data_IF_523894442076
#
_entry.id   IF_523894442076
#
_cell.length_a   1.000
_cell.length_b   1.000
_cell.length_c   1.000
_cell.angle_alpha   90.00
_cell.angle_beta   90.00
_cell.angle_gamma   90.00
#
_symmetry.space_group_name_H-M   'P 1'
#
loop_
_entity.id
_entity.type
_entity.pdbx_description
1 polymer ?
#
# COMPACT_ATOMS: atom_id res chain seq x y z
N UNK A 1 14.90 -38.08 47.29
CA UNK A 1 14.41 -36.72 47.63
C UNK A 1 15.02 -35.69 46.38
N UNK A 2 16.31 -35.39 46.72
CA UNK A 2 16.94 -34.51 45.91
C UNK A 2 16.77 -34.57 44.12
N UNK A 3 16.64 -35.68 43.82
CA UNK A 3 16.41 -35.67 42.41
C UNK A 3 15.21 -35.34 41.66
N UNK A 4 14.36 -35.34 42.39
CA UNK A 4 12.96 -34.63 42.17
C UNK A 4 13.05 -33.14 42.33
N UNK A 5 13.40 -32.55 42.80
CA UNK A 5 13.57 -30.84 42.95
C UNK A 5 14.71 -30.42 42.21
N UNK A 6 15.42 -31.37 41.29
CA UNK A 6 16.31 -30.57 40.71
C UNK A 6 15.94 -31.22 39.08
N UNK A 7 15.01 -32.01 38.66
CA UNK A 7 14.42 -32.05 37.72
C UNK A 7 13.03 -31.07 37.71
N UNK A 8 12.43 -30.99 38.77
CA UNK A 8 11.66 -30.06 38.76
C UNK A 8 12.07 -28.56 38.73
N UNK A 9 13.29 -27.82 38.93
CA UNK A 9 13.79 -26.75 39.31
C UNK A 9 14.27 -27.13 37.38
N UNK A 10 14.65 -27.82 36.53
CA UNK A 10 15.37 -28.33 35.13
C UNK A 10 13.79 -27.90 34.47
N UNK A 11 12.82 -28.71 35.05
CA UNK A 11 12.02 -28.27 33.56
C UNK A 11 11.12 -26.99 33.71
N UNK A 12 10.92 -26.20 35.50
CA UNK A 12 10.67 -24.49 35.34
C UNK A 12 11.94 -23.78 34.53
N UNK A 13 13.04 -23.92 34.41
CA UNK A 13 14.09 -23.41 33.92
C UNK A 13 13.82 -23.79 32.12
N UNK A 14 13.61 -24.92 31.79
CA UNK A 14 13.43 -24.83 30.03
C UNK A 14 11.88 -24.32 29.93
N UNK A 15 10.74 -24.45 30.53
CA UNK A 15 9.98 -23.30 30.36
C UNK A 15 9.78 -21.81 30.36
N UNK A 16 10.72 -21.50 31.16
CA UNK A 16 10.65 -20.07 31.39
C UNK A 16 11.78 -19.79 29.81
N UNK A 17 12.88 -20.39 29.59
CA UNK A 17 13.33 -20.10 28.72
C UNK A 17 12.47 -20.47 26.99
N UNK A 18 11.83 -21.03 26.77
CA UNK A 18 10.52 -21.65 26.16
C UNK A 18 9.97 -20.07 25.68
N UNK A 19 9.17 -19.59 26.94
CA UNK A 19 8.23 -18.40 27.24
C UNK A 19 9.22 -17.22 26.58
N UNK A 20 10.17 -17.04 26.99
CA UNK A 20 10.70 -15.62 26.50
C UNK A 20 11.22 -15.78 24.73
N UNK A 21 11.46 -16.82 24.53
CA UNK A 21 11.96 -17.02 23.15
C UNK A 21 10.81 -17.03 22.28
N UNK A 22 9.38 -17.25 22.60
CA UNK A 22 7.86 -16.90 21.51
C UNK A 22 7.96 -15.44 22.23
N UNK A 23 8.04 -14.90 23.17
CA UNK A 23 7.79 -13.87 23.35
C UNK A 23 8.60 -12.93 22.59
N UNK A 24 9.69 -13.08 22.48
CA UNK A 24 10.80 -12.96 21.49
C UNK A 24 10.57 -12.44 20.54
N UNK A 25 9.91 -13.91 19.76
CA UNK A 25 9.17 -14.02 18.42
C UNK A 25 7.90 -12.90 18.38
N UNK A 26 7.34 -13.05 18.78
CA UNK A 26 6.00 -12.83 18.88
C UNK A 26 6.40 -10.83 18.88
N UNK A 27 7.43 -10.18 19.47
CA UNK A 27 7.86 -8.96 19.33
C UNK A 27 8.24 -8.55 18.58
N UNK A 28 9.10 -9.73 17.68
CA UNK A 28 10.13 -9.63 16.18
C UNK A 28 8.93 -9.56 15.46
N UNK A 29 7.64 -10.09 15.61
CA UNK A 29 6.72 -10.51 13.96
C UNK A 29 6.02 -8.82 14.42
N UNK A 30 5.42 -8.24 15.96
CA UNK A 30 4.92 -7.16 15.44
C UNK A 30 5.59 -6.09 15.36
N UNK A 31 6.74 -6.31 15.37
CA UNK A 31 7.73 -5.20 14.96
C UNK A 31 7.95 -5.29 12.88
N UNK A 32 7.79 -6.46 12.79
CA UNK A 32 7.61 -6.24 11.33
C UNK A 32 6.26 -5.82 10.47
N UNK A 33 5.61 -6.31 11.45
CA UNK A 33 4.06 -6.05 10.78
C UNK A 33 3.97 -4.30 10.88
N UNK A 34 4.20 -3.71 11.86
CA UNK A 34 4.49 -2.21 12.20
C UNK A 34 5.41 -1.70 11.24
N UNK A 35 6.51 -2.16 10.77
CA UNK A 35 7.67 -2.03 10.11
C UNK A 35 6.70 -1.80 8.28
N UNK A 36 6.00 -3.22 8.19
CA UNK A 36 5.25 -3.35 6.81
C UNK A 36 4.43 -2.12 6.50
N UNK A 37 3.47 -1.98 7.72
CA UNK A 37 2.62 -0.99 7.50
C UNK A 37 3.01 0.46 7.15
N UNK A 38 3.98 0.62 7.96
CA UNK A 38 4.91 2.13 7.56
C UNK A 38 5.25 2.08 6.17
N UNK A 39 6.11 1.36 5.77
CA UNK A 39 6.39 1.16 4.49
C UNK A 39 5.36 1.53 3.32
N UNK A 40 4.28 0.74 3.25
CA UNK A 40 3.03 1.03 2.63
C UNK A 40 2.46 2.41 2.91
N UNK A 41 1.86 2.67 4.24
CA UNK A 41 1.60 3.57 3.90
C UNK A 41 2.10 4.46 3.37
N UNK A 42 3.67 4.69 3.71
CA UNK A 42 4.56 5.84 2.94
C UNK A 42 4.28 6.06 1.49
N UNK A 43 4.17 4.39 1.08
CA UNK A 43 4.09 4.72 -0.63
C UNK A 43 2.60 4.93 -1.12
N UNK A 44 1.74 4.57 -0.50
CA UNK A 44 0.49 5.14 -0.52
C UNK A 44 0.66 6.44 -0.82
N UNK A 45 0.67 7.14 0.32
CA UNK A 45 0.23 9.56 0.63
C UNK A 45 1.53 9.34 -0.57
N UNK A 46 2.76 9.24 -0.84
CA UNK A 46 3.50 9.40 -1.64
C UNK A 46 2.97 9.76 -3.16
N UNK A 47 2.35 8.51 -3.50
CA UNK A 47 1.78 7.98 -4.85
C UNK A 47 -0.01 8.78 -4.66
N UNK A 48 -0.77 8.96 -3.78
CA UNK A 48 -1.26 10.29 -3.89
C UNK A 48 -1.13 11.66 -4.22
N UNK A 49 -0.04 11.90 -3.70
CA UNK A 49 0.54 13.74 -3.72
C UNK A 49 0.79 13.10 -5.22
N UNK A 50 1.81 12.30 -5.86
CA UNK A 50 2.70 12.41 -7.09
C UNK A 50 1.15 12.18 -8.09
N UNK A 51 -0.20 11.45 -7.58
CA UNK A 51 -1.19 11.64 -8.66
C UNK A 51 -1.72 13.08 -8.82
N UNK A 52 -1.89 13.55 -7.91
CA UNK A 52 -2.48 15.14 -7.86
C UNK A 52 -1.33 16.20 -8.45
N UNK A 53 -0.05 15.82 -8.53
CA UNK A 53 1.17 16.54 -9.35
C UNK A 53 1.10 16.32 -10.77
N UNK A 54 0.72 14.46 -11.15
CA UNK A 54 0.29 14.42 -12.66
C UNK A 54 -1.02 14.96 -13.05
N UNK A 55 -1.88 15.12 -11.90
CA UNK A 55 -3.26 15.82 -12.93
C UNK A 55 -3.49 17.11 -13.05
N UNK A 56 -2.60 17.78 -12.06
CA UNK A 56 -2.35 19.28 -12.26
C UNK A 56 -1.46 19.27 -14.02
N UNK A 57 -0.40 18.58 -14.10
CA UNK A 57 0.78 18.72 -15.05
C UNK A 57 -0.06 18.47 -16.24
N UNK A 58 -1.21 17.38 -16.18
CA UNK A 58 -2.03 16.80 -17.34
C UNK A 58 -2.99 17.93 -17.99
N UNK A 59 -3.90 18.88 -16.71
CA UNK A 59 -4.79 19.48 -17.09
C UNK A 59 -3.80 20.68 -17.49
N UNK A 60 -2.85 21.25 -17.14
CA UNK A 60 -1.62 22.03 -18.43
C UNK A 60 -1.68 21.89 -19.79
N UNK A 61 -1.29 20.57 -19.94
CA UNK A 61 -1.20 20.21 -21.32
C UNK A 61 -2.56 19.90 -22.21
N UNK A 62 -3.81 19.72 -21.31
CA UNK A 62 -4.86 20.33 -22.07
C UNK A 62 -5.24 21.33 -22.53
N UNK A 63 -4.99 22.32 -21.71
CA UNK A 63 -5.18 23.96 -21.98
C UNK A 63 -4.39 24.26 -22.87
N UNK A 64 -2.43 23.43 -22.81
CA UNK A 64 -1.91 23.78 -24.14
C UNK A 64 -2.04 23.53 -25.42
N UNK A 65 -2.81 22.19 -25.63
CA UNK A 65 -3.33 22.10 -26.70
C UNK A 65 -4.61 22.30 -27.90
N UNK A 66 -5.58 22.51 -26.25
CA UNK A 66 -6.68 22.68 -26.31
C UNK A 66 -6.81 24.29 -26.68
N UNK A 67 -6.13 25.46 -25.42
CA UNK A 67 -6.48 26.93 -25.60
C UNK A 67 -5.40 27.50 -26.59
N UNK A 68 -4.22 27.13 -26.57
CA UNK A 68 -3.11 27.18 -27.30
C UNK A 68 -2.94 26.76 -28.55
N UNK A 69 -4.00 25.62 -29.01
CA UNK A 69 -3.37 24.63 -30.55
C UNK A 69 -2.47 24.28 -30.47
N UNK A 70 -1.78 24.15 -29.40
CA UNK A 70 -0.15 23.32 -29.57
C UNK A 70 -0.71 21.77 -30.19
N UNK A 71 0.33 21.02 -30.89
CA UNK A 71 0.39 19.86 -30.88
C UNK A 71 1.08 19.56 -29.59
N UNK A 72 0.89 18.08 -29.42
CA UNK A 72 1.74 17.16 -27.97
C UNK A 72 2.71 17.56 -28.32
N UNK A 73 4.10 17.50 -29.56
CA UNK A 73 5.46 17.19 -29.21
C UNK A 73 5.68 18.82 -29.35
N UNK A 74 5.14 19.84 -30.00
CA UNK A 74 5.55 21.48 -29.61
C UNK A 74 5.10 21.27 -27.98
N UNK A 75 4.10 21.18 -27.65
CA UNK A 75 4.04 21.35 -25.52
C UNK A 75 5.02 20.64 -24.86
N UNK A 76 5.86 19.77 -25.41
CA UNK A 76 6.80 18.91 -24.84
C UNK A 76 8.13 19.91 -25.11
N UNK A 77 8.21 19.81 -26.11
CA UNK A 77 9.63 21.49 -26.68
C UNK A 77 9.45 22.71 -25.70
N UNK A 78 8.01 23.05 -25.30
CA UNK A 78 7.60 23.97 -24.76
C UNK A 78 8.18 23.51 -23.17
N UNK A 79 8.11 22.89 -22.49
CA UNK A 79 8.45 21.90 -21.23
C UNK A 79 9.98 21.87 -21.29
N UNK A 80 10.80 21.90 -22.45
CA UNK A 80 11.93 21.55 -22.16
C UNK A 80 12.53 20.22 -23.14
N UNK A 81 11.71 20.24 -23.68
CA UNK A 81 11.98 18.88 -25.03
C UNK A 81 11.62 17.20 -24.19
N UNK A 82 12.41 16.35 -24.91
CA UNK A 82 12.03 14.99 -24.77
C UNK A 82 12.87 14.94 -23.22
N UNK A 83 14.02 15.09 -22.85
CA UNK A 83 14.78 15.34 -21.65
C UNK A 83 14.05 15.23 -20.61
N UNK A 84 13.10 15.72 -20.54
CA UNK A 84 12.44 16.73 -19.76
C UNK A 84 11.10 15.54 -19.27
N UNK A 85 10.34 15.71 -20.49
CA UNK A 85 9.21 15.06 -20.63
C UNK A 85 9.13 14.53 -21.78
N UNK A 86 9.11 13.32 -22.17
CA UNK A 86 8.67 12.29 -22.97
C UNK A 86 6.97 12.79 -23.45
N UNK A 87 7.06 12.74 -25.09
CA UNK A 87 6.26 12.61 -25.93
C UNK A 87 4.62 11.72 -25.36
N UNK A 88 5.28 10.28 -25.11
CA UNK A 88 4.47 9.45 -24.68
C UNK A 88 3.78 9.60 -23.36
N UNK A 89 4.75 10.10 -22.14
CA UNK A 89 4.35 10.72 -21.30
C UNK A 89 3.43 11.81 -21.09
N UNK A 90 4.02 12.90 -21.38
CA UNK A 90 2.67 14.24 -21.64
C UNK A 90 1.24 13.61 -22.53
N UNK A 91 0.98 12.23 -23.11
CA UNK A 91 0.14 11.95 -24.12
C UNK A 91 -0.27 10.97 -22.62
N UNK A 92 0.00 10.18 -21.85
CA UNK A 92 -0.29 9.74 -20.38
C UNK A 92 -1.21 10.67 -19.73
N UNK A 93 -0.44 11.41 -19.15
CA UNK A 93 -0.84 12.85 -18.35
C UNK A 93 -1.82 13.65 -18.65
N UNK A 94 -2.05 13.52 -20.00
CA UNK A 94 -3.12 14.09 -20.86
C UNK A 94 -4.44 13.58 -20.52
N UNK A 95 -4.24 11.96 -21.06
CA UNK A 95 -5.36 11.18 -20.96
C UNK A 95 -5.83 11.00 -19.67
N UNK A 96 -5.32 10.64 -18.42
CA UNK A 96 -5.49 10.60 -16.76
C UNK A 96 -6.24 12.23 -16.89
N UNK A 97 -5.82 13.33 -16.81
CA UNK A 97 -6.46 14.72 -16.48
C UNK A 97 -8.14 14.59 -17.24
N UNK A 98 -8.38 14.06 -18.91
CA UNK A 98 -9.23 13.40 -18.98
C UNK A 98 -10.50 12.92 -18.50
N UNK A 99 -9.57 11.80 -18.02
CA UNK A 99 -10.33 10.64 -17.49
C UNK A 99 -10.58 10.29 -15.72
N UNK A 100 -10.41 11.62 -15.54
CA UNK A 100 -10.36 11.83 -13.61
C UNK A 100 -11.35 12.90 -13.72
N UNK A 101 -12.18 13.28 -15.05
CA UNK A 101 -13.24 13.97 -15.00
C UNK A 101 -14.28 13.35 -15.04
N UNK A 102 -14.24 12.05 -15.73
CA UNK A 102 -15.15 10.66 -14.99
C UNK A 102 -15.34 10.05 -14.75
N UNK A 103 -14.34 9.59 -13.44
CA UNK A 103 -13.80 8.76 -12.44
C UNK A 103 -14.58 8.84 -11.06
N UNK A 104 -15.70 9.14 -11.01
CA UNK A 104 -16.29 9.11 -9.89
C UNK A 104 -15.74 8.32 -8.30
N UNK A 105 -15.37 8.87 -7.39
CA UNK A 105 -14.88 7.30 -6.14
C UNK A 105 -15.06 6.00 -6.21
N UNK A 106 -13.73 5.60 -7.17
CA UNK A 106 -14.26 3.89 -6.44
C UNK A 106 -13.96 3.69 -5.46
N UNK A 107 -14.71 3.84 -4.48
CA UNK A 107 -14.87 3.00 -3.13
C UNK A 107 -14.48 2.01 -2.84
N UNK A 108 -13.73 0.56 -3.30
CA UNK A 108 -12.94 -0.41 -3.05
C UNK A 108 -13.69 -1.24 -2.10
N UNK A 109 -14.90 -1.55 -2.01
CA UNK A 109 -15.71 -2.44 -0.83
C UNK A 109 -14.66 -3.75 -1.39
N UNK A 110 -14.27 -4.14 -0.40
CA UNK A 110 -14.27 -5.86 -0.03
C UNK A 110 -15.51 -6.19 0.56
N UNK A 111 -16.06 -7.07 -0.66
CA UNK A 111 -16.87 -8.19 0.02
C UNK A 111 -16.27 -9.43 -0.51
N UNK A 112 -16.11 -10.04 0.27
CA UNK A 112 -16.05 -11.61 0.37
C UNK A 112 -16.42 -12.18 2.12
N UNK A 113 -16.91 -12.14 2.72
CA UNK A 113 -16.86 -12.58 4.35
C UNK A 113 -17.92 -13.78 3.69
N UNK A 114 -17.20 -15.09 3.94
CA UNK A 114 -17.60 -15.97 3.97
C UNK A 114 -18.49 -16.50 5.07
N UNK A 115 -19.35 -16.10 5.61
CA UNK A 115 -20.00 -16.38 6.39
C UNK A 115 -20.30 -18.00 6.68
N UNK A 116 -19.64 -18.47 7.91
CA UNK A 116 -19.83 -19.95 8.17
C UNK A 116 -20.29 -20.04 9.35
N UNK A 117 -21.81 -20.57 9.11
CA UNK A 117 -22.95 -21.10 10.09
C UNK A 117 -22.16 -21.94 10.71
N UNK A 118 -22.26 -22.20 12.51
CA UNK A 118 -22.13 -22.78 13.21
C UNK A 118 -23.19 -24.02 13.43
N UNK A 119 -22.40 -24.86 13.75
CA UNK A 119 -23.87 -26.26 13.34
C UNK A 119 -23.84 -26.42 15.00
N UNK A 120 -25.15 -26.87 15.43
CA UNK A 120 -25.42 -26.65 17.04
C UNK A 120 -25.40 -28.23 16.79
N UNK A 121 -24.89 -29.26 18.13
CA UNK A 121 -25.13 -30.49 18.11
C UNK A 121 -26.35 -30.74 18.74
N UNK A 122 -26.88 -31.69 18.06
CA UNK A 122 -28.39 -32.82 18.60
C UNK A 122 -27.81 -33.79 19.91
N UNK A 123 -28.09 -33.20 20.80
CA UNK A 123 -27.85 -34.18 21.81
C UNK A 123 -29.30 -35.68 21.69
N UNK A 124 -28.32 -36.86 22.10
CA UNK A 124 -29.86 -38.00 22.10
C UNK A 124 -28.51 -38.80 22.85
#
# INVERSE_FOLDING_TARGET
>A
MADQTARQRARRTALDAQARMRARRVDQERRRDALGVMVISALAERDAVVSVCEARAGAALVKMTEQERLSLAEAVEWCGGAELLTVREAARLRQAAQSEGVAGPVCGARTTARTRRPRVPATL
#
